data_IF_600587120468
#
_entry.id   IF_600587120468
#
_cell.length_a   1.000
_cell.length_b   1.000
_cell.length_c   1.000
_cell.angle_alpha   90.00
_cell.angle_beta   90.00
_cell.angle_gamma   90.00
#
_symmetry.space_group_name_H-M   'P 1'
#
loop_
_entity.id
_entity.type
_entity.pdbx_description
1 polymer ?
#
# COMPACT_ATOMS: atom_id res chain seq x y z
N UNK A 1 -17.21 13.41 2.50
CA UNK A 1 -17.49 12.18 2.86
C UNK A 1 -17.55 11.13 1.16
N UNK A 2 -18.06 11.62 -0.57
CA UNK A 2 -17.85 11.06 -1.21
C UNK A 2 -16.95 10.76 -2.04
N UNK A 3 -16.13 12.11 -1.89
CA UNK A 3 -14.84 11.66 -2.98
C UNK A 3 -14.04 10.75 -2.50
N UNK A 4 -13.43 10.14 -1.21
CA UNK A 4 -12.87 9.25 -1.12
C UNK A 4 -13.55 7.78 -1.35
N UNK A 5 -14.86 7.98 -1.21
CA UNK A 5 -15.10 6.60 -1.60
C UNK A 5 -15.21 6.12 -3.31
N UNK A 6 -14.94 7.05 -4.02
CA UNK A 6 -14.57 7.32 -5.32
C UNK A 6 -13.01 7.11 -5.46
N UNK A 7 -12.56 7.61 -4.70
CA UNK A 7 -11.03 7.64 -4.98
C UNK A 7 -10.10 6.38 -5.18
N UNK A 8 -10.83 5.72 -4.11
CA UNK A 8 -9.80 4.19 -3.90
C UNK A 8 -9.92 2.94 -4.78
N UNK A 9 -11.21 3.25 -5.39
CA UNK A 9 -11.36 2.11 -6.70
C UNK A 9 -10.23 2.65 -7.79
N UNK A 10 -10.63 4.16 -8.41
CA UNK A 10 -9.40 4.59 -9.28
C UNK A 10 -7.98 4.50 -8.97
N UNK A 11 -7.66 4.64 -7.41
CA UNK A 11 -6.04 4.35 -7.28
C UNK A 11 -6.07 2.89 -7.60
N UNK A 12 -6.90 2.25 -7.00
CA UNK A 12 -6.90 0.84 -7.08
C UNK A 12 -6.18 0.48 -8.87
N UNK A 13 -6.63 0.81 -9.26
CA UNK A 13 -6.64 0.78 -10.83
C UNK A 13 -6.04 1.41 -11.95
N UNK A 14 -5.26 2.38 -11.36
CA UNK A 14 -3.93 3.23 -11.39
C UNK A 14 -2.86 2.73 -10.93
N UNK A 15 -3.04 1.91 -10.14
CA UNK A 15 -1.81 0.77 -9.27
C UNK A 15 -1.59 -0.39 -10.16
N UNK A 16 -2.50 -0.70 -11.01
CA UNK A 16 -2.40 -1.95 -11.68
C UNK A 16 -2.43 -1.79 -13.10
N UNK A 17 -2.39 -0.87 -13.44
CA UNK A 17 -1.87 -0.13 -14.74
C UNK A 17 -0.49 0.34 -14.99
N UNK A 18 0.01 0.88 -13.53
CA UNK A 18 1.30 1.00 -13.71
C UNK A 18 2.20 -0.12 -13.51
N UNK A 19 1.45 -1.20 -12.82
CA UNK A 19 2.15 -2.35 -12.52
C UNK A 19 2.21 -3.19 -13.58
N UNK A 20 1.55 -2.87 -14.68
CA UNK A 20 1.19 -3.88 -15.85
C UNK A 20 2.04 -2.89 -17.31
N UNK A 21 2.71 -1.44 -16.48
CA UNK A 21 3.49 -0.92 -17.67
C UNK A 21 5.00 -0.99 -17.19
N UNK A 22 5.05 -1.94 -16.22
CA UNK A 22 6.22 -1.71 -15.31
C UNK A 22 6.93 -0.60 -13.98
N UNK A 23 5.97 0.09 -14.37
CA UNK A 23 6.55 1.60 -14.04
C UNK A 23 6.21 1.62 -11.93
N UNK A 24 7.12 0.59 -11.12
CA UNK A 24 7.45 0.22 -10.03
C UNK A 24 7.37 1.53 -9.20
N UNK A 25 7.65 3.00 -9.22
CA UNK A 25 7.26 4.06 -8.70
C UNK A 25 6.59 4.67 -8.81
N UNK A 26 5.94 4.51 -10.31
CA UNK A 26 4.34 4.97 -10.15
C UNK A 26 3.71 4.63 -9.77
N UNK A 27 3.67 2.47 -9.31
CA UNK A 27 2.66 1.77 -8.67
C UNK A 27 2.72 2.10 -7.03
N UNK A 28 4.34 2.35 -6.79
CA UNK A 28 4.37 2.53 -5.06
C UNK A 28 3.77 3.93 -4.81
N UNK A 29 3.60 5.01 -5.27
CA UNK A 29 3.01 6.36 -5.15
C UNK A 29 2.29 6.21 -4.77
N UNK A 30 1.43 5.33 -6.01
CA UNK A 30 -0.31 5.27 -5.46
C UNK A 30 -0.86 4.59 -5.07
N UNK A 31 0.09 3.56 -4.58
CA UNK A 31 -0.62 2.68 -3.39
C UNK A 31 -0.09 3.14 -2.53
N UNK A 32 0.79 3.83 -1.76
CA UNK A 32 1.41 4.75 -0.55
C UNK A 32 -0.11 5.86 -0.37
N UNK A 33 -0.81 6.49 -1.70
CA UNK A 33 -1.72 7.44 -1.08
C UNK A 33 -3.28 6.58 -1.35
N UNK A 34 -3.34 5.09 -2.13
CA UNK A 34 -4.54 4.41 -1.36
C UNK A 34 -4.37 4.16 -0.10
N UNK A 35 -3.31 3.45 0.68
CA UNK A 35 -3.03 3.12 1.75
C UNK A 35 -3.49 4.04 2.99
N UNK A 36 -3.41 5.63 2.64
CA UNK A 36 -3.42 6.81 3.05
C UNK A 36 -4.87 7.16 3.33
N UNK A 37 -5.30 6.70 2.26
CA UNK A 37 -7.02 7.15 2.29
C UNK A 37 -7.90 6.02 2.60
N UNK A 38 -7.46 4.77 2.91
CA UNK A 38 -7.97 3.67 3.59
C UNK A 38 -7.57 3.96 4.97
N UNK A 39 -6.47 4.26 5.63
CA UNK A 39 -6.26 4.69 7.09
C UNK A 39 -7.19 5.90 7.21
N UNK A 40 -7.76 6.72 6.45
CA UNK A 40 -8.41 8.20 7.04
C UNK A 40 -9.75 7.55 7.20
N UNK A 41 -10.36 6.24 6.54
CA UNK A 41 -11.54 5.57 6.75
C UNK A 41 -11.37 4.79 7.74
N UNK A 42 -10.60 4.21 8.59
CA UNK A 42 -10.95 3.75 9.44
C UNK A 42 -10.52 1.94 8.99
N UNK A 43 -9.78 1.72 7.41
CA UNK A 43 -9.61 0.33 6.84
C UNK A 43 -8.03 0.05 6.88
N UNK A 44 -7.86 0.11 8.57
CA UNK A 44 -6.00 -0.07 9.11
C UNK A 44 -5.83 -1.14 8.78
N UNK A 45 -6.76 -2.40 8.43
CA UNK A 45 -5.63 -3.66 8.13
C UNK A 45 -5.13 -3.36 6.15
N UNK A 46 -6.21 -2.95 5.75
CA UNK A 46 -6.38 -3.09 4.44
C UNK A 46 -4.84 -1.89 4.05
N UNK A 47 -5.20 -0.44 4.54
CA UNK A 47 -3.29 0.50 4.99
C UNK A 47 -2.71 -0.37 4.84
N UNK A 48 -2.69 -1.16 5.96
CA UNK A 48 -1.21 -2.07 6.26
C UNK A 48 -0.78 -2.40 4.76
N UNK A 49 -1.47 -3.61 4.05
CA UNK A 49 -1.51 -4.78 3.35
C UNK A 49 -1.17 -3.32 2.46
N UNK A 50 -1.67 -2.32 1.71
CA UNK A 50 -1.54 -1.82 0.63
C UNK A 50 -0.12 -0.95 0.81
N UNK A 51 0.38 -0.24 2.03
CA UNK A 51 1.11 0.27 2.30
C UNK A 51 2.70 -0.49 2.06
N UNK A 52 2.44 -1.89 2.68
CA UNK A 52 3.32 -2.69 2.47
C UNK A 52 3.62 -3.12 0.81
N UNK A 53 2.95 -3.45 0.23
CA UNK A 53 3.08 -3.51 -1.55
C UNK A 53 3.42 -2.52 -2.08
N UNK A 54 3.18 -1.38 -1.55
CA UNK A 54 4.06 0.08 -2.14
C UNK A 54 5.46 -0.18 -1.82
N UNK A 55 5.82 -0.65 -0.39
CA UNK A 55 7.40 -0.76 -0.09
C UNK A 55 7.58 -1.70 -0.93
N UNK A 56 7.53 -2.68 -1.28
CA UNK A 56 7.97 -3.80 -2.13
C UNK A 56 8.34 -3.61 -3.70
N UNK A 57 7.15 -2.40 -4.05
CA UNK A 57 7.79 -1.79 -5.30
C UNK A 57 8.77 -1.01 -5.35
N UNK A 58 9.85 -0.18 -4.02
CA UNK A 58 10.61 0.57 -4.20
C UNK A 58 12.16 0.10 -3.90
N UNK A 59 12.57 0.34 -4.98
CA UNK A 59 13.99 -0.07 -5.25
C UNK A 59 14.83 0.62 -4.29
N UNK A 60 14.73 1.16 -3.67
CA UNK A 60 15.85 1.76 -2.67
C UNK A 60 15.02 2.21 -1.04
N UNK A 61 14.96 1.61 -0.19
CA UNK A 61 14.14 1.60 1.15
C UNK A 61 15.12 2.40 1.70
N UNK A 62 14.43 3.77 2.58
CA UNK A 62 15.05 4.24 3.69
C UNK A 62 14.65 3.78 4.84
N UNK A 63 16.01 3.56 6.18
CA UNK A 63 15.95 3.18 7.20
C UNK A 63 14.44 3.18 7.86
N UNK A 64 13.51 3.84 8.07
CA UNK A 64 12.27 3.88 8.20
C UNK A 64 11.33 3.38 8.35
N UNK A 65 11.17 2.96 6.34
CA UNK A 65 10.88 2.23 5.46
C UNK A 65 10.94 1.40 5.86
N UNK A 66 12.08 0.50 5.73
CA UNK A 66 12.55 -0.69 6.38
C UNK A 66 11.64 -1.25 7.39
N UNK A 67 12.08 -0.72 8.41
CA UNK A 67 11.67 -0.58 9.53
C UNK A 67 9.54 -1.44 9.94
N UNK A 68 8.98 0.19 9.13
CA UNK A 68 7.78 -0.31 9.06
C UNK A 68 7.52 -1.28 8.20
N UNK A 69 8.13 -2.05 7.08
CA UNK A 69 8.00 -2.91 6.15
C UNK A 69 8.21 -4.10 7.31
N UNK A 70 9.17 -4.28 8.22
CA UNK A 70 9.62 -5.51 9.09
C UNK A 70 8.11 -5.26 9.71
N UNK A 71 8.04 -4.40 10.79
CA UNK A 71 7.02 -4.05 11.76
C UNK A 71 5.98 -4.79 10.99
N UNK A 72 5.05 -4.34 10.06
CA UNK A 72 3.90 -4.78 9.16
C UNK A 72 4.23 -6.37 8.93
N UNK A 73 5.39 -7.33 8.17
CA UNK A 73 5.01 -8.03 8.14
C UNK A 73 5.06 -9.28 9.42
N UNK A 74 5.41 -8.33 11.01
CA UNK A 74 6.00 -9.04 11.82
C UNK A 74 3.83 -9.23 12.36
N UNK A 75 3.19 -7.76 12.36
CA UNK A 75 1.63 -7.71 12.54
C UNK A 75 0.54 -8.55 11.95
N UNK A 76 0.82 -8.45 10.61
CA UNK A 76 0.19 -9.37 9.55
C UNK A 76 0.33 -10.68 9.83
N UNK A 77 1.65 -11.31 10.12
CA UNK A 77 1.88 -12.99 10.35
C UNK A 77 1.31 -13.23 11.75
N UNK A 78 1.17 -12.32 12.49
CA UNK A 78 0.43 -12.42 14.42
C UNK A 78 -0.70 -12.36 13.99
N UNK A 79 -1.26 -11.94 13.10
CA UNK A 79 -2.86 -12.22 12.82
C UNK A 79 -3.05 -13.26 11.46
N UNK A 80 -2.50 -13.97 10.96
CA UNK A 80 -2.87 -14.79 10.25
C UNK A 80 -2.98 -14.41 8.44
N UNK A 81 -2.46 -13.39 8.28
CA UNK A 81 -2.61 -12.96 7.14
C UNK A 81 -0.97 -13.04 6.30
N UNK A 82 -1.57 -13.85 5.04
CA UNK A 82 -0.24 -14.25 4.11
C UNK A 82 0.22 -12.86 3.36
N UNK A 83 1.17 -12.86 3.66
CA UNK A 83 1.78 -11.39 2.70
C UNK A 83 2.69 -12.16 1.58
N UNK A 84 2.32 -12.44 0.39
CA UNK A 84 2.73 -13.45 -0.35
C UNK A 84 3.69 -12.23 -1.31
#
# INVERSE_FOLDING_TARGET
RGAADQAEPLLQQAADMFYELGKEDMEADTLRYLAQIQMQRGGFLDSIITYNRALDRMGDLTGRQKLIRTLSNIFLKIIGVKVT
#
